data_IF_061245296074
#
_entry.id   IF_061245296074
#
_cell.length_a   1.000
_cell.length_b   1.000
_cell.length_c   1.000
_cell.angle_alpha   90.00
_cell.angle_beta   90.00
_cell.angle_gamma   90.00
#
_symmetry.space_group_name_H-M   'P 1'
#
loop_
_entity.id
_entity.type
_entity.pdbx_description
1 polymer ?
#
# COMPACT_ATOMS: atom_id res chain seq x y z
N UNK A 1 14.08 -10.82 35.01
CA UNK A 1 13.67 -10.10 33.75
C UNK A 1 12.46 -9.29 33.64
N UNK A 2 11.31 -9.67 34.83
CA UNK A 2 9.90 -8.89 34.46
C UNK A 2 10.08 -7.06 34.74
N UNK A 3 11.08 -7.06 36.02
CA UNK A 3 10.84 -5.74 37.13
C UNK A 3 12.03 -4.86 35.70
N UNK A 4 12.71 -4.92 34.81
CA UNK A 4 13.14 -4.18 33.98
C UNK A 4 12.65 -4.21 33.28
N UNK A 5 11.70 -4.76 32.37
CA UNK A 5 10.76 -4.47 31.37
C UNK A 5 9.27 -3.66 31.69
N UNK A 6 8.57 -3.81 33.35
CA UNK A 6 8.03 -2.93 34.05
C UNK A 6 8.71 -1.34 34.15
N UNK A 7 9.30 -1.26 34.61
CA UNK A 7 10.27 0.13 34.67
C UNK A 7 10.51 0.61 33.30
N UNK A 8 10.74 -0.14 32.14
CA UNK A 8 11.11 0.11 30.77
C UNK A 8 9.93 0.41 30.55
N UNK A 9 8.54 -0.47 30.92
CA UNK A 9 7.34 0.10 29.70
C UNK A 9 7.24 1.60 30.84
N UNK A 10 7.08 1.60 31.94
CA UNK A 10 6.61 2.34 32.37
C UNK A 10 7.44 3.98 31.84
N UNK A 11 8.18 3.68 31.74
CA UNK A 11 9.07 5.65 30.94
C UNK A 11 9.18 5.44 29.61
N UNK A 12 8.86 4.50 28.96
CA UNK A 12 8.01 4.18 28.01
C UNK A 12 6.86 4.98 27.95
N UNK A 13 6.03 4.89 28.43
CA UNK A 13 4.74 5.07 28.66
C UNK A 13 4.88 6.68 29.18
N UNK A 14 5.57 7.61 29.95
CA UNK A 14 5.64 8.75 30.24
C UNK A 14 5.85 9.50 29.14
N UNK A 15 7.18 8.67 28.35
CA UNK A 15 8.09 9.45 27.55
C UNK A 15 6.67 9.32 26.42
N UNK A 16 5.82 8.91 25.66
CA UNK A 16 4.70 8.64 24.75
C UNK A 16 3.73 9.86 25.27
N UNK A 17 3.42 9.70 26.79
CA UNK A 17 2.36 10.70 27.06
C UNK A 17 2.76 11.77 26.81
N UNK A 18 4.06 12.36 26.85
CA UNK A 18 4.83 13.89 26.98
C UNK A 18 5.11 14.25 25.53
N UNK A 19 5.39 13.34 24.76
CA UNK A 19 5.69 13.32 23.16
C UNK A 19 4.61 13.17 22.14
N UNK A 20 3.36 12.61 23.12
CA UNK A 20 2.44 12.48 22.23
C UNK A 20 2.04 13.27 20.46
N UNK A 21 1.94 14.43 21.10
CA UNK A 21 1.64 15.54 19.98
C UNK A 21 2.61 15.73 19.01
N UNK A 22 4.01 15.29 19.45
CA UNK A 22 5.44 15.14 18.17
C UNK A 22 5.37 14.45 17.59
N UNK A 23 4.84 12.87 18.37
CA UNK A 23 4.99 11.33 17.42
C UNK A 23 3.45 11.68 16.24
N UNK A 24 2.89 13.01 17.05
CA UNK A 24 1.27 12.19 15.73
C UNK A 24 1.90 13.16 14.03
N UNK A 25 2.93 14.61 14.94
CA UNK A 25 3.05 15.34 13.37
C UNK A 25 4.44 15.19 13.15
N UNK A 26 5.08 14.63 13.50
CA UNK A 26 6.03 14.28 12.61
C UNK A 26 6.53 13.08 12.37
N UNK A 27 6.77 12.95 10.97
CA UNK A 27 6.72 11.69 10.64
C UNK A 27 8.29 10.59 11.12
N UNK A 28 9.39 11.51 10.92
CA UNK A 28 10.67 10.86 11.70
C UNK A 28 10.92 10.47 13.29
N UNK A 29 10.16 11.30 13.88
CA UNK A 29 9.93 11.45 15.39
C UNK A 29 9.09 9.78 15.71
N UNK A 30 7.97 9.97 15.25
CA UNK A 30 7.45 8.73 15.40
C UNK A 30 8.06 7.40 14.62
N UNK A 31 8.41 7.52 13.64
CA UNK A 31 9.37 6.22 13.02
C UNK A 31 10.43 5.74 13.98
N UNK A 32 11.23 6.55 14.48
CA UNK A 32 12.13 6.08 15.71
C UNK A 32 11.70 5.46 16.67
N UNK A 33 10.55 6.23 16.95
CA UNK A 33 9.75 5.57 18.53
C UNK A 33 8.63 4.64 17.85
N UNK A 34 9.01 3.62 16.57
CA UNK A 34 8.47 2.74 16.15
C UNK A 34 9.62 1.61 16.06
N UNK A 35 10.45 2.20 15.71
CA UNK A 35 12.08 1.52 15.48
C UNK A 35 11.92 0.96 17.13
N UNK A 36 12.46 1.92 17.95
CA UNK A 36 12.29 1.80 19.22
C UNK A 36 11.35 0.36 20.22
N UNK A 37 9.93 0.63 19.67
CA UNK A 37 9.29 -0.42 20.50
C UNK A 37 9.44 -1.77 20.06
N UNK A 38 9.61 -1.97 17.96
CA UNK A 38 10.04 -3.11 17.63
C UNK A 38 11.29 -3.78 18.23
N UNK A 39 12.13 -2.88 18.47
CA UNK A 39 13.32 -3.16 19.10
C UNK A 39 13.49 -4.52 20.24
N UNK A 40 11.96 -3.85 21.08
CA UNK A 40 11.69 -4.59 22.44
C UNK A 40 10.67 -5.47 22.12
N UNK A 41 9.96 -6.02 21.20
CA UNK A 41 9.11 -6.22 20.71
C UNK A 41 7.41 -6.17 21.49
N UNK A 42 7.31 -4.65 21.38
CA UNK A 42 6.26 -4.37 21.65
C UNK A 42 5.17 -3.78 20.43
N UNK A 43 4.30 -3.77 20.04
CA UNK A 43 4.44 -3.45 18.60
C UNK A 43 2.76 -2.21 19.93
N UNK A 44 3.17 -1.11 19.04
CA UNK A 44 2.26 0.02 19.73
C UNK A 44 0.93 0.17 19.28
N UNK A 45 0.87 -0.48 17.96
CA UNK A 45 -0.17 -0.65 17.41
C UNK A 45 -1.16 -2.10 17.43
N UNK A 46 -0.92 -2.96 18.04
CA UNK A 46 -1.41 -4.40 18.07
C UNK A 46 -2.64 -4.26 18.60
N UNK A 47 -3.16 -3.45 19.83
CA UNK A 47 -4.12 -3.49 20.93
C UNK A 47 -5.09 -2.13 21.23
N UNK A 48 -5.75 -2.46 20.70
CA UNK A 48 -6.40 -1.29 21.24
C UNK A 48 -7.87 -1.18 22.93
N UNK A 49 -7.26 -2.17 23.25
CA UNK A 49 -7.41 -2.69 25.01
C UNK A 49 -5.48 -2.88 25.33
N UNK A 50 -4.79 -1.94 25.34
CA UNK A 50 -3.14 -2.36 25.86
C UNK A 50 -3.02 -0.69 25.71
N UNK A 51 -2.02 -0.30 26.84
CA UNK A 51 -1.96 0.79 27.16
C UNK A 51 -1.42 1.84 26.28
N UNK A 52 -1.05 1.32 25.06
CA UNK A 52 -0.88 2.29 23.54
C UNK A 52 -2.07 3.07 23.27
N UNK A 53 -3.36 2.88 23.25
CA UNK A 53 -4.42 2.92 23.16
C UNK A 53 -5.31 4.21 23.59
N UNK A 54 -4.66 4.45 24.96
CA UNK A 54 -4.89 5.75 26.52
C UNK A 54 -4.17 6.43 25.38
N UNK A 55 -2.90 6.17 24.92
CA UNK A 55 -1.84 7.45 24.17
C UNK A 55 -2.36 7.86 22.71
N UNK A 56 -3.23 6.75 22.08
CA UNK A 56 -4.08 7.60 21.03
C UNK A 56 -3.09 7.30 20.02
N UNK A 57 -1.94 6.62 19.87
CA UNK A 57 -0.74 6.73 18.99
C UNK A 57 -1.51 5.90 17.96
N UNK A 58 -2.47 4.29 18.57
CA UNK A 58 -3.30 3.78 17.17
C UNK A 58 -4.15 4.34 16.75
N UNK A 59 -4.95 5.09 17.24
CA UNK A 59 -5.98 6.18 16.66
C UNK A 59 -5.55 6.75 15.31
N UNK A 60 -4.12 7.22 15.22
CA UNK A 60 -3.48 7.60 13.91
C UNK A 60 -3.86 6.60 12.15
N UNK A 61 -3.04 5.36 13.06
CA UNK A 61 -3.42 4.55 12.44
C UNK A 61 -4.92 3.64 11.95
N UNK A 62 -5.30 4.02 12.95
CA UNK A 62 -6.86 3.77 12.94
C UNK A 62 -7.47 4.72 11.52
N UNK A 63 -7.69 5.61 11.66
CA UNK A 63 -7.93 6.73 11.12
C UNK A 63 -7.16 6.43 9.71
N UNK A 64 -6.01 6.27 9.47
CA UNK A 64 -5.46 5.95 7.90
C UNK A 64 -5.72 4.94 7.43
N UNK A 65 -6.22 3.53 8.63
CA UNK A 65 -6.31 2.46 7.69
C UNK A 65 -8.04 2.66 7.18
N UNK A 66 -8.77 3.42 7.54
CA UNK A 66 -10.19 3.68 7.44
C UNK A 66 -10.23 4.52 6.21
N UNK A 67 -9.02 5.95 5.79
CA UNK A 67 -9.03 6.90 4.79
C UNK A 67 -8.51 5.66 3.44
N UNK A 68 -7.18 4.48 3.97
CA UNK A 68 -6.85 4.11 3.23
C UNK A 68 -8.20 3.49 2.34
N UNK A 69 -9.10 2.61 3.00
CA UNK A 69 -10.17 1.90 2.57
C UNK A 69 -10.90 2.69 1.75
N UNK A 70 -11.79 3.91 2.01
CA UNK A 70 -12.55 4.98 1.59
C UNK A 70 -11.22 5.25 0.32
N UNK A 71 -10.30 5.38 -0.54
CA UNK A 71 -9.76 5.43 -1.45
C UNK A 71 -9.69 4.56 -2.40
N UNK A 72 -9.35 3.68 -1.39
CA UNK A 72 -9.71 2.59 -2.25
C UNK A 72 -10.72 1.70 -3.28
N UNK A 73 -11.86 2.03 -2.43
CA UNK A 73 -13.14 1.53 -2.58
C UNK A 73 -13.69 2.79 -3.68
N UNK A 74 -13.09 4.26 -3.55
CA UNK A 74 -13.72 5.13 -4.53
C UNK A 74 -12.71 5.04 -5.50
N UNK A 75 -11.40 4.27 -6.01
CA UNK A 75 -10.69 4.24 -6.83
C UNK A 75 -11.06 3.10 -7.71
N UNK A 76 -11.55 2.10 -7.34
CA UNK A 76 -12.09 0.82 -7.66
C UNK A 76 -12.23 0.28 -9.04
N UNK A 77 -13.28 1.26 -9.42
CA UNK A 77 -13.65 1.07 -10.63
C UNK A 77 -13.16 1.67 -11.61
N UNK A 78 -12.02 2.35 -11.22
CA UNK A 78 -11.27 2.95 -12.71
C UNK A 78 -9.99 1.90 -12.52
N UNK A 79 -9.45 1.52 -11.72
CA UNK A 79 -8.13 0.97 -11.62
C UNK A 79 -8.29 -0.77 -11.05
N UNK A 80 -9.42 -1.58 -10.93
CA UNK A 80 -9.77 -2.95 -10.47
C UNK A 80 -8.91 -3.03 -9.11
N UNK A 81 -9.06 -2.26 -8.73
CA UNK A 81 -8.59 -2.27 -7.38
C UNK A 81 -7.07 -2.21 -6.94
N UNK A 82 -6.08 -1.89 -7.62
CA UNK A 82 -4.66 -1.45 -7.62
C UNK A 82 -4.00 -0.27 -7.23
N UNK A 83 -3.39 0.09 -6.52
CA UNK A 83 -3.32 1.27 -6.38
C UNK A 83 -1.99 1.29 -5.86
N UNK A 84 -0.69 2.44 -6.62
CA UNK A 84 0.44 2.56 -6.05
C UNK A 84 0.26 3.29 -4.58
N UNK A 85 1.45 3.37 -3.89
CA UNK A 85 1.40 4.10 -2.68
C UNK A 85 2.10 5.70 -3.07
N UNK A 86 2.27 5.77 -4.04
CA UNK A 86 2.21 7.14 -4.06
C UNK A 86 1.71 8.27 -4.86
N UNK A 87 0.19 7.21 -5.04
CA UNK A 87 -1.14 7.50 -5.40
C UNK A 87 -1.74 7.42 -4.37
N UNK A 88 -2.43 6.47 -3.89
CA UNK A 88 -2.73 6.30 -2.26
C UNK A 88 -2.38 7.54 -1.48
N UNK A 89 -1.46 7.53 -1.51
CA UNK A 89 -0.64 9.12 -0.09
C UNK A 89 -1.20 10.08 -1.34
N UNK A 90 -0.92 10.72 -2.37
CA UNK A 90 -1.54 11.94 -2.96
C UNK A 90 -2.98 11.93 -2.76
N UNK A 91 -3.73 11.05 -2.68
CA UNK A 91 -5.16 10.96 -2.74
C UNK A 91 -5.48 11.20 -1.03
N UNK A 92 -5.13 10.72 -0.45
CA UNK A 92 -5.12 10.66 0.95
C UNK A 92 -4.70 11.97 1.18
N UNK A 93 -3.71 12.76 0.79
CA UNK A 93 -3.07 14.39 1.32
C UNK A 93 -4.21 15.18 0.86
N UNK A 94 -4.69 15.03 -0.99
CA UNK A 94 -5.92 15.56 -1.12
C UNK A 94 -7.10 15.76 -0.20
N UNK A 95 -7.59 14.25 -0.02
CA UNK A 95 -9.20 14.41 0.56
C UNK A 95 -9.41 14.90 2.28
N UNK A 96 -7.68 14.80 2.66
CA UNK A 96 -7.28 15.80 4.22
C UNK A 96 -7.47 17.34 4.03
N UNK A 97 -8.16 17.87 2.66
CA UNK A 97 -7.94 19.11 2.62
C UNK A 97 -7.28 20.08 3.27
N UNK A 98 -7.96 21.06 3.92
CA UNK A 98 -6.97 22.28 4.65
C UNK A 98 -6.48 22.26 5.84
N UNK A 99 -7.09 20.80 6.36
CA UNK A 99 -6.37 20.01 7.62
C UNK A 99 -4.89 19.21 7.47
N UNK A 100 -4.32 19.71 6.24
CA UNK A 100 -2.72 19.74 5.65
C UNK A 100 -1.67 19.94 6.40
N UNK A 101 -2.02 20.75 7.68
CA UNK A 101 -1.15 21.50 8.65
C UNK A 101 -0.68 20.24 9.78
N UNK A 102 -1.47 19.47 9.85
CA UNK A 102 -1.49 18.45 11.33
C UNK A 102 -0.46 17.08 11.28
N UNK A 103 -0.32 16.29 9.95
CA UNK A 103 0.53 15.39 10.05
C UNK A 103 1.16 14.98 8.57
N UNK A 104 2.08 14.40 8.99
CA UNK A 104 3.38 14.27 7.69
C UNK A 104 2.68 12.74 7.34
N UNK A 105 2.11 12.23 6.20
CA UNK A 105 2.18 11.43 6.32
C UNK A 105 3.26 10.30 5.48
N UNK A 106 4.13 9.61 5.30
CA UNK A 106 5.18 8.90 4.85
C UNK A 106 4.53 7.53 4.31
N UNK A 107 4.98 6.95 2.93
CA UNK A 107 4.69 5.52 2.59
C UNK A 107 4.95 4.31 3.47
N UNK A 108 5.96 4.60 4.83
CA UNK A 108 6.21 3.12 6.16
C UNK A 108 4.96 3.64 7.25
N UNK A 109 4.18 4.72 6.97
CA UNK A 109 2.71 4.88 7.63
C UNK A 109 1.52 4.24 6.85
N UNK A 110 1.62 4.17 5.54
CA UNK A 110 0.82 4.02 4.76
C UNK A 110 0.98 2.36 4.76
N UNK A 111 1.99 1.83 4.62
CA UNK A 111 2.80 0.24 4.77
C UNK A 111 1.99 -0.28 5.67
N UNK A 112 2.72 0.45 7.08
CA UNK A 112 2.19 -0.36 7.89
C UNK A 112 0.86 -0.14 8.99
N UNK A 113 -0.22 0.92 8.12
CA UNK A 113 -1.53 0.76 8.20
C UNK A 113 -2.33 -0.56 7.44
N UNK A 114 -1.72 -0.42 6.03
CA UNK A 114 -2.44 -1.41 5.14
C UNK A 114 -2.05 -3.18 5.91
N UNK A 115 -1.11 -3.31 6.46
CA UNK A 115 -0.31 -4.38 7.24
C UNK A 115 -1.75 -4.78 8.40
N UNK A 116 -1.94 -3.45 8.90
CA UNK A 116 -3.54 -3.80 9.68
C UNK A 116 -4.27 -4.19 9.62
N UNK A 117 -4.72 -3.77 7.82
CA UNK A 117 -5.57 -3.95 7.59
C UNK A 117 -6.32 -5.48 7.14
N UNK A 118 -4.79 -6.52 7.55
CA UNK A 118 -5.01 -7.92 7.18
C UNK A 118 -6.20 -8.39 7.73
N UNK A 119 -6.55 -7.83 9.30
CA UNK A 119 -7.18 -8.69 9.88
C UNK A 119 -8.19 -8.45 9.60
N UNK A 120 -8.59 -7.94 8.62
CA UNK A 120 -10.57 -7.88 7.53
C UNK A 120 -10.23 -9.30 6.53
N UNK A 121 -9.38 -10.16 6.75
CA UNK A 121 -8.77 -11.11 6.07
C UNK A 121 -8.03 -10.58 4.60
N UNK A 122 -7.78 -11.14 3.36
CA UNK A 122 -7.14 -11.01 2.24
C UNK A 122 -7.70 -10.11 1.20
N UNK A 123 -8.39 -9.27 1.66
CA UNK A 123 -9.27 -7.66 0.98
C UNK A 123 -8.36 -6.55 1.04
N UNK A 124 -6.75 -6.94 1.60
CA UNK A 124 -6.11 -5.86 1.54
C UNK A 124 -4.35 -6.67 2.14
N UNK A 125 -3.79 -6.16 0.63
CA UNK A 125 -2.26 -6.79 0.75
C UNK A 125 -1.55 -5.60 0.42
N UNK A 126 -0.16 -6.20 0.12
CA UNK A 126 1.08 -5.13 -0.67
C UNK A 126 1.55 -5.75 -1.52
N UNK A 127 1.85 -5.52 -2.98
CA UNK A 127 3.02 -5.90 -3.55
C UNK A 127 3.74 -5.23 -4.22
N UNK A 128 4.97 -5.99 -4.08
CA UNK A 128 6.69 -5.39 -4.55
C UNK A 128 6.46 -5.44 -5.92
N UNK A 129 6.12 -4.68 -7.04
CA UNK A 129 6.67 -4.25 -8.12
C UNK A 129 8.20 -3.82 -8.36
N UNK A 130 9.01 -3.40 -7.84
CA UNK A 130 10.25 -2.95 -8.28
C UNK A 130 10.81 -2.68 -6.79
N UNK A 131 12.33 -2.03 -6.59
CA UNK A 131 12.80 -1.44 -5.57
C UNK A 131 12.14 0.25 -5.01
N UNK A 132 11.64 -0.10 -4.04
CA UNK A 132 11.12 1.06 -3.60
C UNK A 132 9.54 0.97 -4.14
N UNK A 133 8.69 0.29 -5.31
CA UNK A 133 7.55 0.81 -5.26
C UNK A 133 6.82 0.02 -4.70
N UNK A 134 5.52 0.12 -4.33
CA UNK A 134 4.53 -0.93 -3.94
C UNK A 134 3.00 -0.91 -4.12
N UNK A 135 2.73 -2.11 -4.59
CA UNK A 135 1.05 -1.65 -5.24
C UNK A 135 0.29 -2.03 -3.52
N UNK A 136 -1.06 -1.70 -3.59
CA UNK A 136 -1.55 -1.73 -2.69
C UNK A 136 -3.18 -2.33 -3.46
N UNK A 137 -3.02 -3.66 -3.04
CA UNK A 137 -4.52 -4.60 -3.20
C UNK A 137 -5.45 -3.94 -2.63
N UNK A 138 -6.64 -4.10 -2.94
CA UNK A 138 -8.09 -3.86 -2.03
C UNK A 138 -9.38 -4.87 -2.45
N UNK A 139 -8.98 -5.39 -3.21
CA UNK A 139 -9.86 -6.27 -3.80
C UNK A 139 -9.56 -7.72 -3.42
N UNK A 140 -10.36 -8.96 -2.89
CA UNK A 140 -10.36 -10.18 -2.89
C UNK A 140 -9.67 -10.98 -3.97
N UNK A 141 -8.55 -11.56 -3.87
CA UNK A 141 -8.24 -12.43 -4.57
C UNK A 141 -6.21 -12.32 -4.64
N UNK A 142 -6.02 -13.39 -4.70
CA UNK A 142 -4.23 -13.64 -5.13
C UNK A 142 -3.90 -13.47 -6.27
N UNK A 143 -2.59 -11.99 -6.27
CA UNK A 143 -1.83 -12.14 -7.77
C UNK A 143 -1.13 -13.25 -7.61
N UNK A 144 -1.12 -14.42 -8.56
CA UNK A 144 -0.25 -15.62 -8.66
C UNK A 144 1.32 -14.76 -9.27
N UNK A 145 2.05 -15.23 -9.14
CA UNK A 145 3.58 -15.37 -9.54
C UNK A 145 3.31 -14.17 -10.61
N UNK A 146 2.81 -15.23 -12.02
CA UNK A 146 2.70 -14.96 -13.16
C UNK A 146 2.35 -12.93 -13.35
N UNK A 147 0.82 -13.22 -12.53
CA UNK A 147 0.45 -11.76 -12.70
C UNK A 147 1.50 -10.39 -12.05
N UNK A 148 1.69 -10.90 -11.15
CA UNK A 148 2.98 -10.12 -10.26
C UNK A 148 3.94 -9.81 -11.31
N UNK A 149 4.73 -10.76 -12.07
CA UNK A 149 5.86 -10.40 -12.35
C UNK A 149 5.25 -9.65 -13.76
N UNK A 150 4.20 -9.77 -14.53
CA UNK A 150 3.95 -8.92 -15.66
C UNK A 150 3.14 -7.04 -14.85
N UNK A 151 2.96 -7.34 -13.92
CA UNK A 151 3.28 -5.85 -13.00
C UNK A 151 4.50 -5.20 -13.15
N UNK A 152 4.98 -5.85 -12.70
CA UNK A 152 7.01 -5.87 -12.27
C UNK A 152 7.10 -5.26 -13.78
N UNK A 153 7.32 -5.78 -14.85
CA UNK A 153 7.46 -5.48 -16.10
C UNK A 153 6.76 -4.21 -16.70
N UNK A 154 5.64 -4.34 -16.56
CA UNK A 154 5.07 -2.80 -16.69
C UNK A 154 5.63 -1.73 -16.10
N UNK A 155 5.65 -2.06 -14.59
CA UNK A 155 6.66 -0.97 -14.06
C UNK A 155 7.96 -0.67 -14.30
N UNK A 156 8.73 -1.58 -14.88
CA UNK A 156 10.36 -1.65 -15.21
C UNK A 156 10.19 -0.89 -16.36
N UNK A 157 9.21 -0.72 -17.51
CA UNK A 157 9.15 -0.20 -18.71
C UNK A 157 8.83 1.26 -18.83
N UNK A 158 8.25 1.39 -17.39
CA UNK A 158 7.39 2.81 -17.51
C UNK A 158 6.35 2.92 -18.41
N UNK A 159 6.00 2.35 -19.05
CA UNK A 159 5.15 2.58 -20.18
C UNK A 159 3.67 2.22 -19.75
N UNK A 160 3.34 1.64 -18.78
CA UNK A 160 2.21 1.26 -18.11
C UNK A 160 1.43 0.62 -18.89
N UNK A 161 1.63 -0.19 -20.23
CA UNK A 161 1.30 -1.38 -20.53
C UNK A 161 2.36 -2.39 -21.18
N UNK A 162 1.92 -3.56 -21.51
CA UNK A 162 2.55 -4.43 -21.75
C UNK A 162 1.26 -5.14 -23.21
N UNK A 163 2.64 -6.39 -23.93
CA UNK A 163 2.41 -7.06 -24.72
C UNK A 163 2.37 -8.74 -24.63
N UNK A 164 1.98 -9.60 -25.53
CA UNK A 164 2.09 -10.61 -25.39
C UNK A 164 3.87 -10.93 -26.06
N UNK A 165 4.06 -10.35 -26.78
CA UNK A 165 5.71 -9.86 -27.64
C UNK A 165 6.68 -9.63 -26.20
N UNK A 166 6.30 -8.51 -25.58
CA UNK A 166 7.02 -8.16 -24.37
C UNK A 166 7.14 -9.32 -23.33
N UNK A 167 6.50 -10.27 -23.62
CA UNK A 167 6.39 -11.07 -22.44
C UNK A 167 6.98 -12.34 -22.80
N UNK A 168 7.12 -12.63 -23.71
CA UNK A 168 7.88 -13.56 -24.26
C UNK A 168 9.46 -13.36 -24.99
N UNK A 169 9.46 -11.96 -25.13
CA UNK A 169 10.18 -11.56 -25.13
C UNK A 169 11.88 -11.30 -23.73
N UNK A 170 10.97 -10.83 -23.14
CA UNK A 170 11.72 -10.10 -21.65
C UNK A 170 11.84 -11.33 -20.78
N UNK A 171 10.61 -12.50 -20.63
CA UNK A 171 10.52 -12.86 -19.86
C UNK A 171 10.36 -14.87 -19.83
N UNK A 172 11.15 -14.84 -21.25
CA UNK A 172 11.02 -16.45 -22.49
C UNK A 172 10.13 -17.38 -21.65
N UNK A 173 8.40 -16.50 -22.07
CA UNK A 173 7.47 -17.16 -21.48
C UNK A 173 6.50 -18.10 -22.95
N UNK A 174 5.99 -18.73 -23.04
CA UNK A 174 5.33 -18.96 -24.24
C UNK A 174 4.02 -18.49 -24.44
N UNK A 175 3.77 -17.94 -25.88
CA UNK A 175 2.43 -17.05 -25.99
C UNK A 175 1.53 -17.45 -25.35
N UNK A 176 0.63 -18.45 -25.09
CA UNK A 176 -0.12 -19.22 -24.69
C UNK A 176 -0.16 -18.70 -22.87
N UNK A 177 0.95 -18.93 -21.88
CA UNK A 177 1.04 -18.38 -21.50
C UNK A 177 1.02 -17.06 -20.76
N UNK A 178 1.69 -16.23 -21.72
CA UNK A 178 1.50 -15.04 -21.51
C UNK A 178 0.14 -14.28 -21.95
N UNK A 179 -0.69 -14.90 -23.00
CA UNK A 179 -2.22 -14.67 -23.19
C UNK A 179 -2.76 -15.12 -22.32
N UNK A 180 -2.85 -15.92 -21.28
CA UNK A 180 -3.55 -16.58 -20.29
C UNK A 180 -3.77 -15.62 -19.14
N UNK A 181 -2.41 -15.34 -18.64
CA UNK A 181 -1.80 -14.49 -18.06
C UNK A 181 -2.50 -13.07 -17.59
N UNK A 182 -2.88 -12.47 -18.94
CA UNK A 182 -3.22 -11.20 -19.45
C UNK A 182 -4.38 -11.19 -19.93
N UNK A 183 -5.24 -12.65 -20.14
CA UNK A 183 -6.60 -12.48 -20.21
C UNK A 183 -7.22 -12.36 -18.93
N UNK A 184 -6.44 -13.00 -17.78
CA UNK A 184 -6.96 -13.14 -16.55
C UNK A 184 -6.96 -11.69 -15.59
N UNK A 185 -6.04 -10.77 -16.10
CA UNK A 185 -5.69 -9.53 -15.26
C UNK A 185 -6.84 -8.64 -16.46
N UNK A 186 -7.47 -8.97 -17.38
CA UNK A 186 -8.48 -7.95 -18.13
C UNK A 186 -9.91 -8.90 -17.35
N UNK A 187 -10.03 -9.83 -17.15
CA UNK A 187 -11.32 -10.57 -16.44
C UNK A 187 -11.43 -10.31 -14.64
N UNK A 188 -10.05 -9.99 -14.40
CA UNK A 188 -10.30 -9.27 -12.85
C UNK A 188 -10.30 -8.01 -12.64
N UNK A 189 -10.33 -7.02 -14.06
CA UNK A 189 -10.55 -5.93 -14.19
C UNK A 189 -9.55 -4.92 -13.92
N UNK A 190 -8.23 -5.56 -14.17
CA UNK A 190 -6.73 -4.63 -13.50
C UNK A 190 -5.99 -4.20 -14.97
N UNK A 191 -6.62 -4.49 -16.22
CA UNK A 191 -5.88 -4.48 -17.34
C UNK A 191 -7.14 -4.29 -18.17
N UNK A 192 -6.70 -2.86 -19.21
CA UNK A 192 -7.86 -2.60 -20.27
C UNK A 192 -7.40 -3.24 -21.74
N UNK A 193 -7.85 -3.21 -22.81
CA UNK A 193 -7.43 -3.97 -23.69
C UNK A 193 -7.65 -2.58 -24.75
N UNK A 194 -6.46 -2.86 -25.91
CA UNK A 194 -5.97 -1.63 -27.17
C UNK A 194 -5.98 -2.38 -28.07
N UNK A 195 -6.53 -2.42 -28.97
CA UNK A 195 -6.43 -3.08 -30.19
C UNK A 195 -6.21 -1.91 -31.27
N UNK A 196 -5.75 -0.98 -30.89
CA UNK A 196 -6.08 0.15 -31.89
C UNK A 196 -4.48 0.38 -32.52
N UNK A 197 -3.38 -0.41 -31.81
CA UNK A 197 -1.88 -0.51 -32.51
C UNK A 197 -2.05 -1.65 -33.30
N UNK A 198 -1.23 -1.63 -34.28
CA UNK A 198 -1.66 -2.29 -36.07
C UNK A 198 -0.64 -3.30 -35.69
N UNK A 199 0.32 -3.63 -34.67
CA UNK A 199 1.42 -4.55 -34.55
C UNK A 199 0.75 -5.38 -33.31
N UNK A 200 -0.10 -5.13 -32.59
CA UNK A 200 0.30 -6.15 -31.53
C UNK A 200 -1.00 -5.80 -30.43
N UNK A 201 -1.58 -6.71 -29.69
CA UNK A 201 -2.91 -5.98 -28.76
C UNK A 201 -1.83 -5.44 -27.64
N UNK A 202 -2.20 -4.72 -27.06
CA UNK A 202 -1.40 -3.46 -25.91
C UNK A 202 -2.08 -3.82 -24.53
N UNK A 203 -2.00 -4.25 -23.47
CA UNK A 203 -2.84 -4.48 -22.08
C UNK A 203 -1.89 -3.81 -21.15
N UNK A 204 -3.07 -2.10 -20.77
CA UNK A 204 -2.91 -1.24 -20.15
C UNK A 204 -3.21 -1.32 -18.87
N UNK A 205 -2.43 -0.70 -17.86
CA UNK A 205 -3.03 -0.76 -16.18
C UNK A 205 -2.77 0.19 -15.87
N UNK A 206 -4.70 0.54 -15.55
CA UNK A 206 -4.51 1.90 -14.91
C UNK A 206 -4.16 2.50 -13.71
N UNK A 207 -4.01 0.79 -13.03
CA UNK A 207 -2.75 1.48 -11.87
C UNK A 207 -1.52 2.01 -11.50
N UNK A 208 -0.89 2.08 -13.09
CA UNK A 208 0.31 2.71 -13.24
C UNK A 208 0.22 3.88 -14.20
N UNK A 209 -0.94 3.92 -14.40
CA UNK A 209 -1.12 5.30 -15.85
C UNK A 209 -1.78 6.69 -15.04
N UNK A 210 -0.50 7.20 -14.82
CA UNK A 210 -0.21 8.65 -14.25
C UNK A 210 -1.79 9.31 -14.35
N UNK A 211 -2.41 9.62 -15.84
CA UNK A 211 -3.54 10.09 -16.17
C UNK A 211 -4.88 9.95 -15.79
N UNK A 212 -4.95 8.89 -15.44
CA UNK A 212 -6.59 7.71 -15.13
C UNK A 212 -6.13 7.95 -13.18
N UNK A 213 -4.90 8.34 -13.05
CA UNK A 213 -4.95 8.76 -11.33
C UNK A 213 -5.41 10.47 -11.46
N UNK A 214 -5.34 11.16 -12.36
CA UNK A 214 -6.13 12.24 -12.03
C UNK A 214 -6.97 12.93 -12.38
N UNK A 215 -7.89 12.45 -13.20
CA UNK A 215 -9.08 12.53 -13.75
C UNK A 215 -9.88 11.61 -12.33
#
# INVERSE_FOLDING_TARGET
>A
MSKQLEVFRENLEDFASKHKSEIKKNAQFRRQFQEMCAAIGVDPLASGKGFWSVLGIGDFYYELGVQIVEVCLATNYKNGGLITLEELRSRLIASRGRAKKHQDITNEDLLAAVKKLRIFGNGFTVVPISKGKWLVQSVPGELNMDQTLVLQKASGLGTAWVSVSVLTSDLGWTEIRAENALNHMVREGLAWVDSQEPKETLYWFPSMFAECVSA
#
